data_IF_641273804135
#
_entry.id   IF_641273804135
#
_cell.length_a   1.000
_cell.length_b   1.000
_cell.length_c   1.000
_cell.angle_alpha   90.00
_cell.angle_beta   90.00
_cell.angle_gamma   90.00
#
_symmetry.space_group_name_H-M   'P 1'
#
loop_
_entity.id
_entity.type
_entity.pdbx_description
1 polymer ?
#
# COMPACT_ATOMS: atom_id res chain seq x y z
N UNK A 1 3.73 -29.44 23.12
CA UNK A 1 2.00 -29.71 22.39
C UNK A 1 2.94 -28.85 21.33
N UNK A 2 2.93 -29.77 20.10
CA UNK A 2 3.23 -28.63 18.58
C UNK A 2 2.95 -27.62 18.71
N UNK A 3 3.44 -26.67 18.96
CA UNK A 3 3.19 -25.76 17.94
C UNK A 3 3.82 -25.34 16.40
N UNK A 4 2.72 -25.89 15.09
CA UNK A 4 3.11 -25.83 13.85
C UNK A 4 3.15 -24.20 13.42
N UNK A 5 4.44 -23.38 13.50
CA UNK A 5 4.52 -22.41 12.95
C UNK A 5 4.24 -22.43 11.77
N UNK A 6 3.03 -22.23 11.05
CA UNK A 6 3.00 -22.24 9.34
C UNK A 6 3.93 -21.46 8.92
N UNK A 7 5.02 -21.71 8.55
CA UNK A 7 6.13 -20.96 7.87
C UNK A 7 5.12 -20.48 6.14
N UNK A 8 5.53 -19.33 6.14
CA UNK A 8 5.27 -18.53 4.47
C UNK A 8 5.75 -19.60 3.27
N UNK A 9 4.64 -20.05 2.80
CA UNK A 9 4.73 -21.48 2.45
C UNK A 9 5.67 -21.46 0.46
N UNK A 10 5.46 -19.55 0.18
CA UNK A 10 6.53 -19.78 -1.03
C UNK A 10 6.40 -18.45 -0.76
N UNK A 11 7.67 -18.11 -1.40
CA UNK A 11 8.08 -16.35 -2.20
C UNK A 11 8.82 -16.79 -3.46
N UNK A 12 8.69 -16.41 -4.36
CA UNK A 12 9.15 -16.49 -5.39
C UNK A 12 9.05 -15.11 -5.88
N UNK A 13 10.37 -14.45 -6.34
CA UNK A 13 10.85 -13.38 -6.76
C UNK A 13 11.09 -13.25 -7.75
N UNK A 14 11.64 -11.89 -8.94
CA UNK A 14 11.98 -11.92 -9.81
C UNK A 14 12.31 -10.59 -10.70
N UNK A 15 13.24 -10.67 -11.13
CA UNK A 15 13.15 -8.88 -12.09
C UNK A 15 12.72 -8.98 -13.27
N UNK A 16 12.12 -7.74 -13.59
CA UNK A 16 11.10 -7.88 -15.33
C UNK A 16 11.48 -6.68 -15.51
N UNK A 17 11.86 -6.74 -17.05
CA UNK A 17 12.68 -5.92 -17.46
C UNK A 17 11.76 -5.06 -18.75
N UNK A 18 10.00 -5.59 -18.77
CA UNK A 18 9.28 -4.89 -19.35
C UNK A 18 7.56 -4.97 -18.89
N UNK A 19 7.07 -3.66 -19.24
CA UNK A 19 5.41 -3.99 -18.95
C UNK A 19 4.97 -5.36 -19.40
N UNK A 20 5.17 -5.91 -20.33
CA UNK A 20 4.54 -7.00 -21.10
C UNK A 20 4.54 -8.03 -20.09
N UNK A 21 5.87 -8.14 -19.74
CA UNK A 21 6.44 -9.21 -18.95
C UNK A 21 5.63 -9.41 -17.28
N UNK A 22 5.67 -7.84 -16.87
CA UNK A 22 5.17 -7.92 -15.60
C UNK A 22 4.04 -7.89 -15.40
N UNK A 23 3.01 -7.90 -17.08
CA UNK A 23 1.47 -8.59 -16.57
C UNK A 23 1.36 -9.86 -16.55
N UNK A 24 2.39 -10.57 -17.73
CA UNK A 24 2.58 -11.75 -18.11
C UNK A 24 2.11 -12.43 -16.51
N UNK A 25 3.88 -12.11 -15.90
CA UNK A 25 3.58 -12.76 -14.34
C UNK A 25 2.36 -12.52 -13.40
N UNK A 26 2.14 -11.18 -13.41
CA UNK A 26 0.32 -11.03 -12.88
C UNK A 26 -0.20 -11.92 -13.24
N UNK A 27 -0.82 -11.99 -14.91
CA UNK A 27 -2.02 -12.85 -15.33
C UNK A 27 -1.60 -14.61 -14.72
N UNK A 28 -1.05 -14.96 -15.13
CA UNK A 28 -0.04 -16.85 -14.44
C UNK A 28 -0.49 -17.01 -12.82
N UNK A 29 -0.82 -15.44 -12.04
CA UNK A 29 -0.73 -16.13 -10.51
C UNK A 29 -2.45 -15.59 -10.56
N UNK A 30 -2.73 -14.83 -11.47
CA UNK A 30 -4.23 -14.74 -10.91
C UNK A 30 -4.87 -16.10 -12.12
N UNK A 31 -4.68 -16.37 -12.76
CA UNK A 31 -5.10 -17.82 -13.56
C UNK A 31 -4.96 -18.72 -13.53
N UNK A 32 -3.89 -18.83 -12.28
CA UNK A 32 -3.76 -19.93 -10.99
C UNK A 32 -4.51 -20.05 -10.17
N UNK A 33 -4.78 -19.26 -9.30
CA UNK A 33 -5.30 -18.54 -8.14
C UNK A 33 -6.98 -19.81 -7.93
N UNK A 34 -7.15 -19.91 -6.63
CA UNK A 34 -8.62 -20.32 -6.50
C UNK A 34 -9.60 -19.69 -5.66
N UNK A 35 -8.67 -18.04 -5.25
CA UNK A 35 -9.89 -17.12 -4.78
C UNK A 35 -10.72 -17.18 -5.82
N UNK A 36 -11.84 -16.22 -5.17
CA UNK A 36 -12.97 -15.88 -5.49
C UNK A 36 -13.24 -14.52 -5.90
N UNK A 37 -12.64 -13.54 -4.82
CA UNK A 37 -12.52 -12.03 -4.89
C UNK A 37 -10.87 -11.84 -5.29
N UNK A 38 -10.71 -10.64 -6.06
CA UNK A 38 -9.77 -9.66 -6.23
C UNK A 38 -9.63 -8.59 -5.29
N UNK A 39 -8.50 -8.18 -4.68
CA UNK A 39 -8.73 -6.81 -4.34
C UNK A 39 -6.92 -6.25 -4.71
N UNK A 40 -7.38 -4.93 -5.89
CA UNK A 40 -6.49 -5.05 -6.55
C UNK A 40 -6.44 -3.02 -5.76
N UNK A 41 -4.49 -3.23 -4.83
CA UNK A 41 -3.87 -1.70 -4.67
C UNK A 41 -3.29 -1.31 -5.58
N UNK A 42 -4.03 0.44 -6.15
CA UNK A 42 -3.79 0.45 -7.16
C UNK A 42 -3.47 2.33 -7.09
N UNK A 43 -2.92 3.01 -7.90
CA UNK A 43 -3.05 4.86 -7.37
C UNK A 43 -2.65 4.98 -6.29
N UNK A 44 -1.60 4.61 -5.70
CA UNK A 44 -1.49 4.99 -4.36
C UNK A 44 -0.88 6.42 -4.96
N UNK A 45 -1.18 7.31 -3.97
CA UNK A 45 -0.62 8.64 -3.65
C UNK A 45 -0.57 9.66 -2.63
N UNK A 46 0.17 10.61 -2.35
CA UNK A 46 0.41 11.54 -1.40
C UNK A 46 -0.42 12.69 -1.02
N UNK A 47 -0.54 13.01 0.09
CA UNK A 47 -0.93 14.47 0.18
C UNK A 47 0.26 15.02 0.67
N UNK A 48 0.34 16.44 -0.83
CA UNK A 48 0.96 17.48 -0.46
C UNK A 48 -0.24 19.08 0.21
N UNK A 49 0.90 19.58 0.19
CA UNK A 49 0.12 20.73 1.08
C UNK A 49 0.15 21.82 0.19
N UNK A 50 -1.10 22.44 -0.43
CA UNK A 50 -1.36 23.85 -1.52
C UNK A 50 -1.24 24.76 -0.19
N UNK A 51 0.37 25.67 -0.70
CA UNK A 51 0.07 27.03 0.54
C UNK A 51 -0.77 28.16 0.10
N UNK A 52 -1.61 27.93 -1.73
CA UNK A 52 -1.97 29.37 -2.09
C UNK A 52 -3.64 28.52 -1.50
N UNK A 53 -4.02 27.70 -1.39
CA UNK A 53 -4.98 26.66 -0.74
C UNK A 53 -5.03 26.88 0.61
N UNK A 54 -4.05 26.93 1.00
CA UNK A 54 -3.76 26.37 2.67
C UNK A 54 -5.04 24.97 3.48
N UNK A 55 -4.36 24.45 1.87
CA UNK A 55 -5.17 22.65 1.97
C UNK A 55 -4.37 21.62 2.08
N UNK A 56 -4.95 20.69 2.08
CA UNK A 56 -4.15 19.08 0.94
C UNK A 56 -4.99 19.21 -0.07
N UNK A 57 -3.97 18.42 -1.20
CA UNK A 57 -4.40 18.36 -2.37
C UNK A 57 -4.03 16.91 -2.74
N UNK A 58 -4.55 16.18 -3.85
CA UNK A 58 -3.99 14.69 -4.06
C UNK A 58 -2.38 15.13 -4.86
N UNK A 59 -1.52 14.16 -4.68
CA UNK A 59 -0.42 14.26 -5.37
C UNK A 59 -0.40 13.29 -6.87
N UNK A 60 -1.16 13.52 -7.72
CA UNK A 60 -2.04 13.49 -8.88
C UNK A 60 -1.52 14.51 -10.13
N UNK A 61 -0.51 14.91 -10.69
CA UNK A 61 -0.26 16.14 -10.93
C UNK A 61 -1.24 16.22 -12.31
N UNK A 62 -2.31 15.10 -12.91
CA UNK A 62 -3.43 15.72 -13.94
C UNK A 62 -4.70 16.45 -13.26
N UNK A 63 -4.80 15.97 -11.42
CA UNK A 63 -5.61 16.74 -10.73
C UNK A 63 -5.61 17.66 -10.49
N UNK A 64 -4.12 18.47 -10.52
CA UNK A 64 -4.08 20.21 -10.18
C UNK A 64 -4.25 20.92 -11.10
N UNK A 65 -4.76 21.76 -10.32
CA UNK A 65 -5.34 23.07 -10.68
C UNK A 65 -4.42 24.57 -11.54
N UNK A 66 -3.10 24.49 -10.44
CA UNK A 66 -2.07 25.26 -10.95
C UNK A 66 -0.80 24.28 -11.24
N UNK A 67 0.13 25.21 -12.21
CA UNK A 67 1.03 24.49 -13.15
C UNK A 67 2.64 24.48 -11.98
N UNK A 68 2.61 25.15 -10.63
CA UNK A 68 3.58 25.35 -9.69
C UNK A 68 3.13 23.65 -8.72
N UNK A 69 1.64 23.29 -8.63
CA UNK A 69 1.45 22.23 -8.08
C UNK A 69 1.73 20.98 -9.08
N UNK A 70 1.28 21.26 -9.67
CA UNK A 70 0.92 19.86 -11.44
C UNK A 70 3.12 19.68 -11.31
N UNK A 71 3.56 20.50 -11.40
CA UNK A 71 5.13 20.44 -11.22
C UNK A 71 5.61 19.95 -10.25
N UNK A 72 5.90 20.11 -9.38
CA UNK A 72 5.75 19.68 -8.03
C UNK A 72 5.81 18.54 -7.52
N UNK A 73 4.31 17.89 -8.05
CA UNK A 73 3.60 16.71 -7.68
C UNK A 73 4.57 15.74 -8.86
N UNK A 74 4.72 16.21 -10.27
CA UNK A 74 5.51 15.68 -11.28
C UNK A 74 6.87 15.25 -11.12
N UNK A 75 7.60 16.13 -10.77
CA UNK A 75 9.06 15.89 -10.03
C UNK A 75 9.12 15.09 -9.12
N UNK A 76 8.31 14.85 -8.14
CA UNK A 76 8.37 13.73 -7.03
C UNK A 76 7.78 11.98 -6.97
N UNK A 77 6.80 12.19 -8.06
CA UNK A 77 5.32 11.04 -8.09
C UNK A 77 6.06 10.71 -9.45
N UNK A 78 5.68 11.66 -10.77
CA UNK A 78 5.99 11.09 -11.71
C UNK A 78 4.40 10.68 -12.14
N UNK A 79 4.61 9.70 -13.26
CA UNK A 79 3.08 9.02 -13.64
C UNK A 79 2.62 7.68 -12.90
N UNK A 80 3.52 7.74 -11.56
CA UNK A 80 3.03 6.47 -11.07
C UNK A 80 1.72 6.13 -10.56
N UNK A 81 0.87 6.97 -9.81
CA UNK A 81 -0.08 7.21 -9.35
C UNK A 81 -1.53 6.82 -10.80
N UNK A 82 -1.51 7.13 -11.46
CA UNK A 82 -2.32 7.38 -13.08
C UNK A 82 -2.15 5.97 -13.21
N UNK A 83 -1.04 6.31 -13.80
CA UNK A 83 -0.58 4.60 -14.72
C UNK A 83 -0.75 3.38 -13.91
N UNK A 84 -0.37 3.33 -12.18
CA UNK A 84 -0.78 2.34 -11.31
C UNK A 84 -2.21 1.77 -11.20
N UNK A 85 -3.32 2.77 -11.35
CA UNK A 85 -4.79 2.98 -11.57
C UNK A 85 -4.98 2.18 -12.68
N UNK A 86 -4.78 3.02 -13.84
CA UNK A 86 -5.44 2.34 -15.03
C UNK A 86 -4.89 0.91 -15.34
N UNK A 87 -3.27 0.54 -15.24
CA UNK A 87 -3.17 -0.74 -15.23
C UNK A 87 -3.78 -1.86 -14.42
N UNK A 88 -4.17 -1.39 -13.21
CA UNK A 88 -4.85 -2.15 -12.18
C UNK A 88 -6.49 -2.35 -12.37
N UNK A 89 -6.84 -1.11 -12.88
CA UNK A 89 -8.35 -0.94 -13.78
C UNK A 89 -8.47 -2.38 -15.24
N UNK A 90 -7.62 -2.20 -15.86
CA UNK A 90 -7.46 -2.37 -16.67
C UNK A 90 -7.36 -4.57 -16.72
N UNK A 91 -6.35 -4.82 -15.27
CA UNK A 91 -6.60 -5.86 -14.97
C UNK A 91 -7.71 -6.59 -14.52
N UNK A 92 -8.36 -5.89 -13.83
CA UNK A 92 -9.99 -5.90 -13.44
C UNK A 92 -10.78 -5.93 -14.30
N UNK A 93 -10.74 -5.31 -15.41
CA UNK A 93 -11.78 -5.28 -16.27
C UNK A 93 -11.28 -6.86 -17.34
N UNK A 94 -10.24 -7.04 -17.13
CA UNK A 94 -9.83 -8.47 -18.18
C UNK A 94 -10.32 -9.67 -17.22
N UNK A 95 -10.40 -9.94 -15.69
CA UNK A 95 -11.10 -10.73 -15.05
C UNK A 95 -12.29 -10.35 -14.64
N UNK A 96 -13.04 -9.65 -14.82
CA UNK A 96 -14.37 -9.46 -14.34
C UNK A 96 -15.46 -10.37 -14.75
N UNK A 97 -14.91 -11.53 -15.33
CA UNK A 97 -15.66 -12.45 -15.80
C UNK A 97 -15.55 -13.89 -14.63
N UNK A 98 -14.54 -13.82 -14.24
CA UNK A 98 -13.72 -15.13 -13.36
C UNK A 98 -13.65 -15.51 -12.04
N UNK A 99 -13.36 -13.48 -11.78
CA UNK A 99 -13.84 -12.79 -9.78
C UNK A 99 -15.01 -12.72 -9.86
N UNK A 100 -15.93 -13.47 -8.70
CA UNK A 100 -17.28 -12.91 -8.34
C UNK A 100 -17.16 -11.58 -7.51
N UNK A 101 -16.29 -10.86 -7.29
CA UNK A 101 -16.03 -9.53 -6.82
C UNK A 101 -14.78 -9.16 -7.13
N UNK A 102 -14.52 -7.21 -7.50
CA UNK A 102 -13.17 -7.06 -8.06
C UNK A 102 -13.18 -5.90 -6.89
N UNK A 103 -12.49 -5.69 -5.77
CA UNK A 103 -12.37 -4.33 -5.37
C UNK A 103 -10.98 -3.65 -5.56
N UNK A 104 -11.09 -2.30 -5.21
CA UNK A 104 -9.88 -1.32 -5.57
C UNK A 104 -9.23 -0.55 -4.12
N UNK A 105 -8.08 -1.15 -3.60
CA UNK A 105 -8.01 -0.13 -2.43
C UNK A 105 -7.10 0.99 -3.16
N UNK A 106 -7.37 2.09 -2.46
CA UNK A 106 -6.67 3.62 -2.53
C UNK A 106 -6.07 3.52 -1.28
N UNK A 107 -4.68 3.23 -0.98
CA UNK A 107 -4.07 3.80 -0.19
C UNK A 107 -3.42 4.85 -0.48
N UNK A 108 -3.41 6.16 1.08
CA UNK A 108 -2.86 7.37 0.31
C UNK A 108 -2.08 8.02 1.27
N UNK A 109 -0.89 7.89 1.46
CA UNK A 109 0.18 8.96 2.28
C UNK A 109 -0.33 9.99 2.46
N UNK A 110 -1.11 10.13 3.94
CA UNK A 110 -1.54 11.64 4.36
C UNK A 110 -0.78 11.91 5.52
N UNK A 111 0.54 11.61 5.62
CA UNK A 111 1.52 12.62 6.75
C UNK A 111 3.14 12.88 5.71
N UNK A 112 3.45 12.23 5.06
CA UNK A 112 4.91 12.86 4.58
C UNK A 112 5.05 14.54 4.12
N UNK A 113 4.07 14.80 3.26
CA UNK A 113 4.03 16.25 2.94
C UNK A 113 3.07 17.01 3.45
N UNK A 114 2.58 16.37 4.67
CA UNK A 114 1.42 17.65 5.47
C UNK A 114 2.69 18.34 6.38
N UNK A 115 2.61 19.94 6.47
CA UNK A 115 3.13 20.61 7.46
C UNK A 115 3.06 20.28 8.90
N UNK A 116 3.71 20.41 10.11
CA UNK A 116 3.37 20.46 11.20
C UNK A 116 4.15 21.85 11.70
N UNK A 117 4.55 22.68 11.28
CA UNK A 117 4.80 24.11 11.92
C UNK A 117 3.30 24.63 11.21
N UNK A 118 3.22 25.68 12.20
CA UNK A 118 2.00 26.78 11.99
C UNK A 118 0.49 26.50 11.55
N UNK A 119 0.52 25.38 11.32
CA UNK A 119 -0.93 24.73 11.15
C UNK A 119 -0.78 23.09 11.82
N UNK A 120 -2.11 22.93 11.82
CA UNK A 120 -2.23 21.93 12.52
C UNK A 120 -2.58 20.74 11.35
N UNK A 121 -1.72 19.69 11.33
CA UNK A 121 -1.75 18.36 9.96
C UNK A 121 -2.84 17.56 10.77
N UNK A 122 -3.79 17.67 11.80
CA UNK A 122 -5.05 17.15 12.56
C UNK A 122 -6.09 17.79 11.57
N UNK A 123 -5.77 18.79 11.60
CA UNK A 123 -7.07 19.91 10.57
C UNK A 123 -7.04 20.10 9.46
N UNK A 124 -6.05 20.03 8.82
CA UNK A 124 -5.59 19.80 7.31
C UNK A 124 -6.26 18.62 6.95
N UNK A 125 -5.81 17.41 6.99
CA UNK A 125 -6.62 15.77 7.09
C UNK A 125 -8.10 15.99 7.21
N UNK A 126 -8.46 15.97 8.30
CA UNK A 126 -9.84 16.50 8.27
C UNK A 126 -10.48 16.67 7.28
N UNK A 127 -9.95 18.18 7.03
CA UNK A 127 -11.15 19.42 5.75
C UNK A 127 -10.45 18.12 4.50
N UNK A 128 -9.04 17.78 4.17
CA UNK A 128 -9.54 16.87 3.22
C UNK A 128 -10.32 16.01 3.25
N UNK A 129 -10.46 14.67 3.84
CA UNK A 129 -11.88 14.10 3.79
C UNK A 129 -12.82 14.20 3.97
N UNK A 130 -12.90 15.60 4.81
CA UNK A 130 -14.38 16.35 4.76
C UNK A 130 -14.64 16.48 3.20
N UNK A 131 -13.85 17.14 2.51
CA UNK A 131 -14.41 17.53 0.88
C UNK A 131 -14.13 16.69 0.33
N UNK A 132 -12.94 15.68 0.11
CA UNK A 132 -12.97 14.81 -0.75
C UNK A 132 -13.69 13.02 -0.07
N UNK A 133 -15.15 13.14 -1.22
CA UNK A 133 -16.15 12.63 -0.87
C UNK A 133 -15.99 11.55 -1.96
N UNK A 134 -14.81 11.91 -3.28
CA UNK A 134 -15.38 10.61 -4.10
C UNK A 134 -13.84 10.71 -4.29
N UNK A 135 -13.51 9.41 -4.78
CA UNK A 135 -12.10 9.19 -5.55
C UNK A 135 -12.01 10.21 -7.07
N UNK A 136 -10.88 10.03 -6.94
CA UNK A 136 -10.14 11.57 -8.29
C UNK A 136 -10.34 11.29 -9.38
N UNK A 137 -11.13 12.50 -9.96
CA UNK A 137 -11.87 11.89 -11.23
C UNK A 137 -11.53 11.42 -11.95
N UNK A 138 -10.17 11.59 -13.13
CA UNK A 138 -9.66 10.97 -13.45
C UNK A 138 -9.59 9.03 -13.22
N UNK A 139 -9.24 8.65 -11.75
CA UNK A 139 -9.78 7.56 -11.46
C UNK A 139 -11.15 7.01 -11.60
N UNK A 140 -11.83 7.86 -11.24
CA UNK A 140 -13.43 7.65 -11.57
C UNK A 140 -13.63 7.13 -13.22
N UNK A 141 -13.19 8.03 -13.76
CA UNK A 141 -13.41 8.11 -15.22
C UNK A 141 -12.64 6.74 -15.90
N UNK A 142 -11.37 6.64 -15.45
CA UNK A 142 -10.99 5.28 -16.08
C UNK A 142 -11.84 3.94 -15.30
N UNK A 143 -12.29 4.13 -14.54
CA UNK A 143 -13.02 2.70 -13.38
C UNK A 143 -14.07 2.70 -14.16
N UNK A 144 -15.05 3.72 -14.34
CA UNK A 144 -16.65 3.35 -15.59
C UNK A 144 -16.15 3.23 -16.92
N UNK A 145 -14.92 3.88 -17.28
CA UNK A 145 -14.75 3.15 -19.11
C UNK A 145 -14.55 1.86 -18.78
N UNK A 146 -14.11 1.14 -17.84
CA UNK A 146 -13.17 -0.57 -17.66
C UNK A 146 -14.49 -1.12 -17.04
N UNK A 147 -15.94 -0.46 -16.95
CA UNK A 147 -17.16 -1.13 -16.26
C UNK A 147 -17.20 -1.70 -14.90
N UNK A 148 -16.83 -0.65 -14.22
CA UNK A 148 -16.61 -0.60 -12.72
C UNK A 148 -17.46 0.87 -12.50
N UNK A 149 -17.73 0.44 -10.78
CA UNK A 149 -18.71 1.50 -10.36
C UNK A 149 -17.69 2.19 -9.01
N UNK A 150 -18.37 2.96 -8.48
CA UNK A 150 -17.83 3.09 -6.96
C UNK A 150 -17.66 2.40 -6.00
N UNK A 151 -18.66 1.29 -6.02
CA UNK A 151 -19.16 0.20 -5.24
C UNK A 151 -17.76 -0.97 -5.43
N UNK A 152 -17.15 -0.52 -6.13
CA UNK A 152 -15.86 -1.49 -6.38
C UNK A 152 -14.75 -0.68 -5.66
N UNK A 153 -15.28 0.31 -4.87
CA UNK A 153 -14.27 0.74 -3.85
C UNK A 153 -13.96 -0.18 -2.44
N UNK A 154 -13.19 -0.49 -2.09
CA UNK A 154 -13.04 -1.13 -0.50
C UNK A 154 -13.07 -0.04 0.58
N UNK A 155 -14.05 -0.43 1.04
CA UNK A 155 -13.74 0.67 1.84
C UNK A 155 -12.79 0.16 3.43
N UNK A 156 -12.87 0.85 4.06
CA UNK A 156 -11.98 0.94 5.81
C UNK A 156 -12.95 0.93 6.68
N UNK A 157 -12.56 0.86 7.90
CA UNK A 157 -13.35 0.97 9.40
C UNK A 157 -13.11 3.11 9.21
N UNK A 158 -12.58 3.59 8.58
CA UNK A 158 -12.04 4.94 9.01
C UNK A 158 -12.02 5.48 7.98
N UNK A 159 -12.78 5.03 6.71
CA UNK A 159 -13.15 5.92 5.35
C UNK A 159 -14.02 5.15 4.33
N UNK A 160 -14.07 5.61 3.92
CA UNK A 160 -15.31 4.79 2.88
C UNK A 160 -14.64 4.83 1.59
N UNK A 161 -13.65 5.31 1.17
CA UNK A 161 -12.71 5.90 -0.29
C UNK A 161 -11.45 4.96 0.01
N UNK A 162 -10.54 5.80 0.88
CA UNK A 162 -9.62 5.62 1.31
C UNK A 162 -8.95 4.75 2.53
N UNK A 163 -7.91 3.68 1.99
CA UNK A 163 -7.20 3.81 3.25
C UNK A 163 -5.57 4.86 3.45
N UNK A 164 -6.26 5.35 5.07
CA UNK A 164 -5.22 6.09 5.23
C UNK A 164 -4.19 5.86 6.12
N UNK A 165 -3.22 6.23 5.46
CA UNK A 165 -1.82 5.39 5.81
C UNK A 165 -1.74 5.75 7.74
N UNK A 166 -1.62 7.17 7.71
CA UNK A 166 -1.80 7.26 9.30
C UNK A 166 -2.68 6.36 10.13
N UNK A 167 -3.59 6.49 9.86
CA UNK A 167 -4.85 5.54 10.85
C UNK A 167 -4.20 3.96 10.78
N UNK A 168 -3.60 3.52 9.47
CA UNK A 168 -3.25 2.37 9.44
C UNK A 168 -1.50 2.21 10.74
N UNK A 169 -0.50 3.41 10.53
CA UNK A 169 -0.44 3.19 11.41
C UNK A 169 0.00 3.52 12.87
N UNK A 170 -0.94 4.04 13.43
CA UNK A 170 -1.45 3.96 14.84
C UNK A 170 -2.17 2.99 15.09
N UNK A 171 -3.18 2.33 13.80
CA UNK A 171 -3.40 0.45 14.14
C UNK A 171 -2.37 -0.14 14.66
N UNK A 172 -1.29 -0.32 13.71
CA UNK A 172 -0.13 -0.88 14.18
C UNK A 172 0.44 -0.46 15.31
N UNK A 173 0.78 0.33 15.93
CA UNK A 173 1.43 0.89 17.15
C UNK A 173 0.53 0.25 18.16
N UNK A 174 -0.68 0.43 18.39
CA UNK A 174 -1.64 -0.22 19.62
C UNK A 174 -1.42 -2.11 19.15
N UNK A 175 -1.41 -2.97 17.91
CA UNK A 175 -1.28 -3.85 17.95
C UNK A 175 0.44 -4.33 18.43
N UNK A 176 1.28 -3.56 17.68
CA UNK A 176 2.66 -3.79 18.19
C UNK A 176 2.83 -4.03 20.02
N UNK A 177 2.05 -2.66 20.53
CA UNK A 177 2.57 -3.00 21.99
C UNK A 177 1.43 -4.61 22.60
N UNK A 178 0.67 -4.74 21.96
CA UNK A 178 -0.02 -6.05 22.01
C UNK A 178 0.57 -7.34 22.19
N UNK A 179 1.61 -7.61 20.66
CA UNK A 179 2.60 -8.61 20.27
C UNK A 179 3.59 -8.61 20.61
N UNK A 180 4.09 -7.62 20.98
CA UNK A 180 5.15 -7.66 22.38
C UNK A 180 5.20 -8.28 23.22
N UNK A 181 3.63 -7.58 23.98
CA UNK A 181 3.45 -8.89 25.44
C UNK A 181 3.42 -10.02 24.91
N UNK A 182 2.97 -10.44 24.32
CA UNK A 182 2.79 -12.06 23.29
C UNK A 182 4.49 -12.46 23.25
N UNK A 183 4.98 -12.00 23.34
CA UNK A 183 6.98 -12.32 22.48
C UNK A 183 7.14 -12.44 21.05
N UNK A 184 5.89 -11.60 20.32
CA UNK A 184 5.86 -12.13 18.69
C UNK A 184 6.78 -10.80 18.00
N UNK A 185 7.19 -9.73 18.97
CA UNK A 185 8.04 -8.75 18.75
C UNK A 185 8.45 -8.83 20.11
N UNK A 186 10.50 -7.93 19.57
CA UNK A 186 11.13 -7.67 20.27
C UNK A 186 11.51 -6.15 20.52
N UNK A 187 10.82 -5.49 21.99
CA UNK A 187 11.44 -4.54 21.90
C UNK A 187 12.47 -4.11 22.73
N UNK A 188 13.55 -3.03 21.66
CA UNK A 188 14.62 -2.57 22.33
C UNK A 188 14.40 -1.51 23.01
N UNK A 189 15.11 -1.11 24.05
CA UNK A 189 15.34 0.43 24.27
C UNK A 189 16.97 0.81 23.68
N UNK A 190 16.89 1.43 23.13
CA UNK A 190 17.80 2.53 22.70
C UNK A 190 18.78 3.41 23.58
N UNK A 191 20.07 3.42 23.75
CA UNK A 191 20.94 3.95 24.33
C UNK A 191 20.52 5.26 25.99
N UNK A 192 20.14 4.00 27.27
CA UNK A 192 20.18 4.35 28.32
C UNK A 192 18.97 5.33 28.55
N UNK A 193 18.37 5.88 27.87
CA UNK A 193 16.98 7.58 27.62
C UNK A 193 15.53 6.30 27.33
N UNK A 194 15.17 6.70 28.36
CA UNK A 194 13.66 6.13 28.82
C UNK A 194 12.59 6.25 27.28
N UNK A 195 13.17 7.38 26.20
CA UNK A 195 11.82 7.44 25.71
C UNK A 195 12.64 6.91 23.75
N UNK A 196 13.37 6.85 24.02
CA UNK A 196 13.94 5.95 22.73
C UNK A 196 13.94 4.54 22.71
N UNK A 197 13.03 3.84 21.86
CA UNK A 197 12.75 2.03 22.06
C UNK A 197 12.01 1.97 20.43
N UNK A 198 12.50 0.73 20.54
CA UNK A 198 12.86 0.16 18.79
C UNK A 198 11.45 -1.16 19.28
N UNK A 199 11.09 -1.45 17.88
CA UNK A 199 10.17 -2.21 18.20
C UNK A 199 10.55 -3.56 16.95
N UNK A 200 10.66 -4.33 16.87
CA UNK A 200 11.54 -5.11 16.22
C UNK A 200 10.46 -6.66 15.81
N UNK A 201 10.83 -6.86 14.12
CA UNK A 201 10.55 -8.47 14.03
C UNK A 201 11.45 -9.11 14.00
N UNK A 202 11.68 -10.44 14.73
CA UNK A 202 12.71 -11.12 14.17
C UNK A 202 12.58 -12.27 13.22
N UNK A 203 13.18 -12.30 12.37
CA UNK A 203 12.78 -13.57 11.12
C UNK A 203 13.22 -14.85 11.69
N UNK A 204 13.20 -15.96 10.90
CA UNK A 204 13.31 -17.26 11.59
C UNK A 204 14.98 -17.72 10.93
N UNK A 205 15.94 -16.46 10.59
CA UNK A 205 17.34 -16.39 10.57
C UNK A 205 18.19 -15.47 11.16
N UNK A 206 17.10 -14.90 12.55
CA UNK A 206 17.50 -14.00 13.52
C UNK A 206 18.00 -12.90 12.99
N UNK A 207 17.38 -12.18 11.84
CA UNK A 207 17.61 -10.98 11.54
C UNK A 207 16.45 -10.52 12.17
N UNK A 208 16.78 -9.07 12.36
CA UNK A 208 16.15 -7.80 13.30
C UNK A 208 15.43 -6.75 12.15
N UNK A 209 14.32 -6.78 11.80
CA UNK A 209 13.25 -6.29 10.96
C UNK A 209 12.34 -4.84 12.02
N UNK A 210 13.09 -3.46 11.99
CA UNK A 210 12.48 -2.73 12.82
C UNK A 210 11.24 -2.18 11.72
N UNK A 211 10.07 -1.79 12.70
CA UNK A 211 8.85 -1.81 12.62
C UNK A 211 8.31 -0.33 13.70
N UNK A 212 8.99 -0.20 14.53
CA UNK A 212 8.78 1.16 14.86
C UNK A 212 10.46 1.11 15.73
N UNK A 213 10.38 3.04 15.51
CA UNK A 213 11.60 3.62 15.52
C UNK A 213 11.09 4.48 16.60
N UNK A 214 11.61 5.04 17.52
CA UNK A 214 11.11 6.31 18.58
C UNK A 214 9.82 7.15 18.41
N UNK A 215 8.57 5.53 18.67
CA UNK A 215 7.50 6.05 18.53
C UNK A 215 6.89 5.73 16.97
N UNK A 216 7.43 6.08 16.14
CA UNK A 216 7.45 6.18 14.95
C UNK A 216 7.25 4.38 13.84
N UNK A 217 6.16 4.47 13.22
CA UNK A 217 5.64 3.40 12.57
C UNK A 217 6.23 3.55 11.05
N UNK A 218 7.24 2.56 10.55
CA UNK A 218 7.85 2.71 9.11
C UNK A 218 6.68 2.05 8.32
N UNK A 219 7.15 1.82 6.89
CA UNK A 219 5.72 1.96 5.97
C UNK A 219 5.46 0.21 6.19
N UNK A 220 6.45 -0.82 6.42
CA UNK A 220 5.94 -2.17 6.51
C UNK A 220 5.08 -2.33 7.82
N UNK A 221 5.07 -1.61 9.04
CA UNK A 221 3.88 -2.21 9.48
C UNK A 221 2.43 -1.45 9.37
N UNK A 222 2.56 -0.12 8.41
CA UNK A 222 0.96 -0.01 7.98
C UNK A 222 0.53 -1.36 6.89
N UNK A 223 1.80 -1.64 6.07
CA UNK A 223 0.83 -2.46 5.08
C UNK A 223 0.83 -4.04 5.80
N UNK A 224 1.13 -4.51 6.74
CA UNK A 224 0.85 -5.60 7.50
C UNK A 224 -0.62 -4.87 8.19
N UNK A 225 -1.06 -4.32 8.58
CA UNK A 225 -2.64 -3.44 9.03
C UNK A 225 -3.30 -3.34 7.63
N UNK A 226 -2.88 -3.10 6.78
CA UNK A 226 -3.87 -2.75 5.44
C UNK A 226 -4.08 -4.30 5.22
N UNK A 227 -3.15 -5.30 5.16
CA UNK A 227 -3.49 -6.95 4.48
C UNK A 227 -4.15 -7.35 5.70
N UNK A 228 -4.33 -7.06 6.98
CA UNK A 228 -5.28 -7.41 7.85
C UNK A 228 -6.70 -7.03 7.69
N UNK A 229 -6.98 -5.91 7.58
CA UNK A 229 -7.85 -5.36 7.14
C UNK A 229 -8.45 -5.89 6.17
N UNK A 230 -8.20 -6.09 4.87
CA UNK A 230 -8.38 -6.82 3.42
C UNK A 230 -8.57 -7.54 3.86
N UNK A 231 -7.90 -8.74 4.92
CA UNK A 231 -8.50 -10.34 4.87
C UNK A 231 -9.60 -10.65 5.81
N UNK A 232 -9.79 -9.45 7.13
CA UNK A 232 -11.05 -9.26 7.80
C UNK A 232 -12.12 -8.81 6.72
N UNK A 233 -12.42 -8.16 5.73
CA UNK A 233 -13.41 -7.85 4.83
C UNK A 233 -13.64 -9.33 4.00
N UNK A 234 -12.79 -10.70 4.19
CA UNK A 234 -13.29 -11.34 3.60
C UNK A 234 -12.48 -11.89 2.75
N UNK A 235 -11.56 -11.05 1.62
CA UNK A 235 -10.60 -11.22 0.36
C UNK A 235 -9.49 -11.94 0.99
N UNK A 236 -8.98 -12.83 -0.01
CA UNK A 236 -8.14 -13.82 0.34
C UNK A 236 -7.09 -13.79 -0.60
N UNK A 237 -7.10 -12.64 -1.44
CA UNK A 237 -6.06 -12.51 -2.87
C UNK A 237 -6.17 -11.07 -3.15
N UNK A 238 -4.63 -10.39 -3.11
CA UNK A 238 -4.96 -9.21 -2.76
C UNK A 238 -3.63 -8.53 -4.41
N UNK A 239 -3.38 -8.07 -4.90
CA UNK A 239 -2.18 -7.11 -6.07
C UNK A 239 -2.02 -6.14 -5.32
N UNK A 240 -1.11 -5.71 -5.21
CA UNK A 240 -0.30 -4.43 -4.90
C UNK A 240 0.95 -3.97 -5.78
N UNK A 241 0.59 -2.58 -6.38
CA UNK A 241 1.37 -1.74 -6.85
C UNK A 241 1.96 -0.81 -5.97
N UNK A 242 3.28 -0.91 -5.10
CA UNK A 242 3.82 -0.18 -4.64
C UNK A 242 5.23 0.93 -5.52
N UNK A 243 5.47 1.43 -4.89
CA UNK A 243 6.69 2.42 -4.98
C UNK A 243 7.83 1.73 -5.09
N UNK A 244 8.69 1.56 -5.63
CA UNK A 244 10.19 0.98 -6.16
C UNK A 244 10.96 1.14 -4.66
N UNK A 245 10.94 2.71 -4.00
CA UNK A 245 10.89 3.02 -3.12
C UNK A 245 10.47 2.74 -2.01
N UNK A 246 9.69 1.85 -1.89
CA UNK A 246 8.38 1.04 -0.76
C UNK A 246 8.79 -0.47 -0.75
N UNK A 247 9.36 -0.93 -2.11
CA UNK A 247 9.64 -2.30 -1.93
C UNK A 247 9.70 -3.12 -0.86
N UNK A 248 10.92 -2.43 -0.34
CA UNK A 248 11.06 -3.99 0.58
C UNK A 248 10.55 -3.87 2.02
N UNK A 249 10.08 -1.94 2.43
CA UNK A 249 9.00 -1.97 3.59
C UNK A 249 7.89 -2.49 3.13
N UNK A 250 7.46 -2.93 1.86
CA UNK A 250 6.26 -3.60 1.76
C UNK A 250 6.52 -5.32 1.64
N UNK A 251 7.23 -5.35 1.17
CA UNK A 251 7.67 -7.02 1.15
C UNK A 251 7.47 -7.58 2.84
N UNK A 252 8.21 -6.74 3.93
CA UNK A 252 8.70 -6.98 5.08
C UNK A 252 6.90 -6.92 5.83
N UNK A 253 6.27 -5.79 5.20
CA UNK A 253 5.05 -5.60 5.95
C UNK A 253 3.93 -7.33 5.47
N UNK A 254 4.65 -7.53 4.10
CA UNK A 254 3.76 -8.96 3.67
C UNK A 254 4.11 -10.03 4.44
N UNK A 255 5.45 -10.52 4.74
CA UNK A 255 5.90 -11.19 5.46
C UNK A 255 5.01 -11.54 6.93
N UNK A 256 5.20 -9.90 7.60
CA UNK A 256 4.43 -9.89 8.58
C UNK A 256 3.23 -10.13 8.88
N UNK A 257 2.45 -9.76 8.15
CA UNK A 257 0.98 -9.99 7.69
C UNK A 257 0.81 -11.47 7.50
N UNK A 258 1.43 -12.18 6.97
CA UNK A 258 1.26 -13.77 6.61
C UNK A 258 1.47 -14.40 8.08
N UNK A 259 2.71 -14.26 8.64
CA UNK A 259 3.40 -15.13 9.98
C UNK A 259 2.82 -14.15 11.03
N UNK A 260 2.81 -13.23 11.23
CA UNK A 260 2.36 -12.64 12.76
C UNK A 260 1.32 -12.63 12.96
N UNK A 261 -0.01 -12.39 12.24
CA UNK A 261 -1.47 -12.43 12.23
C UNK A 261 -1.57 -14.12 11.71
N UNK A 262 -1.29 -14.71 11.50
CA UNK A 262 -1.26 -15.81 10.86
C UNK A 262 -2.94 -15.46 9.78
N UNK A 263 -2.52 -15.15 8.97
CA UNK A 263 -3.61 -14.71 7.64
C UNK A 263 -3.90 -16.02 6.80
N UNK A 264 -4.52 -17.12 6.89
CA UNK A 264 -4.31 -18.30 6.45
C UNK A 264 -5.29 -17.98 4.96
N UNK A 265 -4.77 -18.83 3.90
CA UNK A 265 -5.02 -19.01 2.81
C UNK A 265 -4.94 -17.61 1.93
N UNK A 266 -4.23 -16.47 2.24
CA UNK A 266 -4.22 -15.09 1.98
C UNK A 266 -2.87 -15.13 0.73
N UNK A 267 -3.37 -14.81 -0.27
CA UNK A 267 -2.09 -14.58 -1.58
C UNK A 267 -2.21 -13.33 -1.61
N UNK A 268 -0.74 -13.12 -1.83
CA UNK A 268 -0.45 -11.41 -2.08
C UNK A 268 0.22 -11.07 -3.60
N UNK A 269 0.21 -10.67 -4.36
CA UNK A 269 0.86 -10.34 -5.27
C UNK A 269 1.52 -9.02 -5.11
N UNK A 270 2.67 -8.91 -5.17
CA UNK A 270 3.46 -7.17 -5.32
C UNK A 270 4.45 -6.76 -6.61
N UNK A 271 3.79 -6.20 -7.06
CA UNK A 271 4.75 -5.39 -8.13
C UNK A 271 5.16 -4.35 -7.85
N UNK A 272 6.57 -3.44 -8.57
CA UNK A 272 6.69 -2.25 -8.01
C UNK A 272 7.11 -1.51 -9.57
N UNK A 273 6.22 -0.98 -10.25
CA UNK A 273 6.27 -0.30 -11.56
C UNK A 273 6.61 0.87 -11.50
N UNK A 274 7.80 1.34 -10.83
CA UNK A 274 8.24 2.82 -10.57
C UNK A 274 7.97 3.78 -9.30
N UNK A 275 7.97 4.50 -8.99
CA UNK A 275 7.37 5.31 -8.11
C UNK A 275 8.42 6.76 -7.86
N UNK A 276 9.10 6.86 -8.46
CA UNK A 276 10.39 8.00 -7.92
C UNK A 276 10.11 9.28 -8.82
N UNK A 277 9.48 9.25 -9.72
CA UNK A 277 9.12 10.89 -10.59
C UNK A 277 9.23 10.08 -12.33
N UNK A 278 9.44 8.98 -12.16
CA UNK A 278 9.68 8.75 -13.49
C UNK A 278 8.01 9.25 -14.55
N UNK A 279 8.56 9.89 -15.77
CA UNK A 279 7.84 9.94 -16.57
C UNK A 279 7.36 9.34 -17.60
N UNK A 280 7.51 7.92 -18.21
CA UNK A 280 7.44 7.18 -18.97
C UNK A 280 7.48 5.72 -18.44
N UNK A 281 6.88 4.51 -19.31
CA UNK A 281 6.79 3.30 -18.60
C UNK A 281 8.40 2.75 -19.04
N UNK A 282 9.19 3.40 -20.26
CA UNK A 282 10.74 3.05 -20.56
C UNK A 282 11.58 3.70 -19.39
N UNK A 283 11.24 4.83 -18.66
CA UNK A 283 12.33 5.30 -17.46
C UNK A 283 12.09 4.36 -16.10
N UNK A 284 10.68 3.65 -16.25
CA UNK A 284 10.12 2.42 -15.29
C UNK A 284 11.50 1.18 -15.90
N UNK A 285 10.86 0.81 -16.90
CA UNK A 285 11.62 -0.66 -17.05
C UNK A 285 13.18 -0.57 -17.38
N UNK A 286 13.40 0.38 -17.67
CA UNK A 286 14.96 0.10 -17.97
C UNK A 286 15.70 0.05 -16.47
N UNK A 287 15.24 0.69 -15.21
CA UNK A 287 15.78 -0.03 -13.90
C UNK A 287 15.03 -1.34 -13.38
N UNK A 288 14.82 -1.93 -14.63
CA UNK A 288 13.91 -3.51 -13.84
C UNK A 288 13.12 -2.86 -12.64
N UNK A 289 11.81 -3.85 -12.66
CA UNK A 289 10.59 -3.81 -11.83
C UNK A 289 11.00 -5.19 -11.00
N UNK A 290 10.40 -4.80 -9.63
CA UNK A 290 10.78 -6.25 -8.82
C UNK A 290 9.09 -6.71 -8.65
N UNK A 291 8.89 -8.02 -9.20
CA UNK A 291 7.83 -9.30 -8.74
C UNK A 291 7.73 -10.10 -7.93
N UNK A 292 6.73 -9.88 -6.88
CA UNK A 292 7.30 -10.96 -6.07
C UNK A 292 5.47 -11.46 -5.33
N UNK A 293 5.71 -12.81 -4.88
CA UNK A 293 4.11 -13.57 -4.57
C UNK A 293 4.61 -14.02 -3.37
N UNK A 294 3.62 -13.98 -2.22
CA UNK A 294 3.77 -14.17 -1.27
C UNK A 294 2.18 -15.37 -1.38
N UNK A 295 2.47 -16.62 -0.08
CA UNK A 295 1.32 -17.19 0.11
C UNK A 295 1.43 -17.84 1.44
N UNK A 296 0.53 -18.00 2.57
CA UNK A 296 0.14 -18.01 3.60
C UNK A 296 -0.19 -19.85 3.48
#
# INVERSE_FOLDING_TARGET
MSDSTKTLRKSHHQLVGSENDLLSLIYKELDETAAKELVIMAGHFMLFFDEEKRSLTPGIFQEQETELMSQRIKRRVGIFPTYTWDLGVSIGKKYSNQFEDIKYLLLINDWQYVPTQNVSASDLRKDFYETHTQIPSQYLSALVNNGFSSDNILSCKKNSIFFPETWLKYRFQKSASKLVKEGKLEKTVLNDRENQSEISFVDENGNYRTLISCGITGCAGEITEMISEVHKAGHRLLLIFAPGECYQPVQTGVEIALNLYNLSDMKVIVADPGGSGEMSTDEIYEKMVNFTVFTS
#
